data_IF_778451096730
#
_entry.id   IF_778451096730
#
_cell.length_a   1.000
_cell.length_b   1.000
_cell.length_c   1.000
_cell.angle_alpha   90.00
_cell.angle_beta   90.00
_cell.angle_gamma   90.00
#
_symmetry.space_group_name_H-M   'P 1'
#
loop_
_entity.id
_entity.type
_entity.pdbx_description
1 polymer ?
#
# COMPACT_ATOMS: atom_id res chain seq x y z
N UNK A 1 -1.61 -2.72 -8.26
CA UNK A 1 -2.52 -0.79 -8.21
C UNK A 1 -1.21 -0.11 -7.79
N UNK A 2 -0.46 -0.07 -6.82
CA UNK A 2 0.76 0.74 -6.69
C UNK A 2 2.06 0.76 -8.16
N UNK A 3 2.22 -0.26 -8.93
CA UNK A 3 3.09 0.35 -9.54
C UNK A 3 2.13 0.68 -10.80
N UNK A 4 0.87 0.41 -10.97
CA UNK A 4 0.05 1.36 -11.70
C UNK A 4 0.12 2.87 -11.79
N UNK A 5 -0.38 3.48 -10.58
CA UNK A 5 -0.20 4.56 -10.24
C UNK A 5 1.30 5.27 -10.31
N UNK A 6 1.96 4.58 -10.09
CA UNK A 6 3.98 5.21 -10.00
C UNK A 6 4.02 5.22 -11.51
N UNK A 7 3.33 4.43 -12.52
CA UNK A 7 4.19 4.51 -13.83
C UNK A 7 2.92 5.59 -14.79
N UNK A 8 1.56 5.84 -14.46
CA UNK A 8 0.63 6.78 -14.57
C UNK A 8 1.32 7.74 -14.38
N UNK A 9 2.16 8.07 -13.13
CA UNK A 9 2.39 9.07 -12.41
C UNK A 9 1.04 10.22 -12.10
N UNK A 10 0.19 9.28 -11.38
CA UNK A 10 -1.48 9.89 -11.29
C UNK A 10 -0.83 10.94 -9.93
N UNK A 11 -0.10 10.06 -9.19
CA UNK A 11 0.04 10.63 -7.43
C UNK A 11 0.97 10.01 -6.69
N UNK A 12 1.76 10.32 -6.01
CA UNK A 12 2.47 10.00 -4.87
C UNK A 12 1.94 8.05 -3.94
N UNK A 13 2.99 7.56 -4.90
CA UNK A 13 2.57 6.19 -4.00
C UNK A 13 3.60 5.51 -3.89
N UNK A 14 4.43 5.71 -2.99
CA UNK A 14 6.00 5.28 -1.85
C UNK A 14 5.42 3.88 -1.11
N UNK A 15 5.56 3.15 -0.94
CA UNK A 15 5.82 1.66 -0.22
C UNK A 15 7.44 1.25 0.76
N UNK A 16 7.08 1.61 1.87
CA UNK A 16 8.39 1.59 2.98
C UNK A 16 9.49 0.78 2.89
N UNK A 17 9.82 0.37 1.76
CA UNK A 17 10.94 -0.80 1.52
C UNK A 17 11.96 -0.10 0.49
N UNK A 18 13.09 -0.07 0.33
CA UNK A 18 13.82 -0.11 -1.00
C UNK A 18 13.55 1.65 -1.83
N UNK A 19 13.36 2.37 -1.09
CA UNK A 19 12.94 3.49 -1.66
C UNK A 19 14.64 4.39 -1.58
N UNK A 20 15.18 5.34 -2.62
CA UNK A 20 15.91 6.12 -2.63
C UNK A 20 15.51 7.39 -2.85
N UNK A 21 16.07 8.45 -2.02
CA UNK A 21 15.87 9.78 -2.06
C UNK A 21 16.61 10.75 -2.12
N UNK A 22 16.73 11.77 -3.28
CA UNK A 22 17.79 12.79 -3.09
C UNK A 22 17.90 13.33 -2.36
N UNK A 23 18.78 13.75 -1.12
CA UNK A 23 18.97 14.54 0.02
C UNK A 23 18.67 15.94 0.06
N UNK A 24 19.05 16.88 -1.25
CA UNK A 24 19.12 17.52 -1.10
C UNK A 24 17.75 18.11 -1.73
N UNK A 25 16.94 17.51 -2.40
CA UNK A 25 15.35 17.66 -2.50
C UNK A 25 14.67 17.22 -0.83
N UNK A 26 15.09 15.67 -0.11
CA UNK A 26 14.48 16.28 1.26
C UNK A 26 14.77 17.42 1.88
N UNK A 27 15.76 17.75 2.21
CA UNK A 27 16.23 18.83 2.77
C UNK A 27 15.72 20.22 2.39
N UNK A 28 14.59 20.13 1.51
CA UNK A 28 13.90 21.01 1.03
C UNK A 28 12.67 21.20 1.25
N UNK A 29 11.69 19.99 1.82
CA UNK A 29 10.58 20.10 2.01
C UNK A 29 10.17 19.79 3.64
N UNK A 30 8.86 19.88 3.65
CA UNK A 30 8.58 19.81 5.31
C UNK A 30 7.17 18.94 5.72
N UNK A 31 6.56 18.13 4.76
CA UNK A 31 5.47 17.76 4.44
C UNK A 31 4.21 18.65 4.77
N UNK A 32 4.06 19.51 4.38
CA UNK A 32 2.61 20.01 3.98
C UNK A 32 1.88 19.84 2.79
N UNK A 33 2.44 18.98 2.07
CA UNK A 33 2.39 19.03 0.80
C UNK A 33 1.63 20.18 0.04
N UNK A 34 2.00 21.59 0.25
CA UNK A 34 1.90 22.57 -0.23
C UNK A 34 3.35 22.98 -1.11
N UNK A 35 2.81 23.41 -2.64
CA UNK A 35 4.28 24.12 -3.15
C UNK A 35 4.79 24.67 -2.42
N UNK A 36 6.55 25.01 -2.47
CA UNK A 36 7.00 25.65 -1.82
C UNK A 36 6.86 26.74 -2.26
N UNK A 37 6.78 28.04 -1.55
CA UNK A 37 6.54 29.76 -1.93
C UNK A 37 7.86 30.33 -1.23
N UNK A 38 9.00 30.69 -2.42
CA UNK A 38 10.08 31.61 -2.13
C UNK A 38 9.82 32.52 -0.84
N UNK A 39 8.46 33.09 -0.63
CA UNK A 39 8.48 34.11 0.09
C UNK A 39 8.41 33.55 1.66
N UNK A 40 7.53 32.55 1.78
CA UNK A 40 7.43 32.01 2.98
C UNK A 40 8.56 31.98 4.00
N UNK A 41 8.67 32.78 4.36
CA UNK A 41 10.52 32.74 5.30
C UNK A 41 9.60 32.67 6.76
N UNK A 42 8.70 31.52 7.65
CA UNK A 42 8.64 31.31 8.68
C UNK A 42 9.79 30.64 9.46
N UNK A 43 10.51 31.58 10.65
CA UNK A 43 11.74 31.06 10.92
C UNK A 43 11.58 29.57 11.75
N UNK A 44 10.01 29.50 12.58
CA UNK A 44 9.75 28.12 13.02
C UNK A 44 9.43 27.08 12.32
N UNK A 45 9.55 27.16 10.42
CA UNK A 45 9.32 26.20 10.05
C UNK A 45 10.31 24.86 9.78
N UNK A 46 10.28 23.67 9.91
CA UNK A 46 11.47 22.90 10.10
C UNK A 46 11.13 22.11 8.73
N UNK A 47 12.20 21.87 8.02
CA UNK A 47 12.38 21.04 6.89
C UNK A 47 13.53 19.70 7.10
N UNK A 48 13.13 18.86 6.03
CA UNK A 48 14.34 17.66 5.75
C UNK A 48 13.02 16.39 6.63
N UNK A 49 14.03 15.65 7.35
CA UNK A 49 13.80 14.51 7.50
C UNK A 49 13.11 14.50 9.35
N UNK A 50 13.57 15.47 10.09
CA UNK A 50 12.95 15.77 11.00
C UNK A 50 11.08 16.07 11.09
N UNK A 51 10.91 16.56 10.25
CA UNK A 51 9.86 17.40 9.65
C UNK A 51 8.51 15.99 9.64
N UNK A 52 9.52 14.79 8.76
CA UNK A 52 8.60 13.56 8.83
C UNK A 52 8.39 12.68 10.04
N UNK A 53 9.31 12.93 11.22
CA UNK A 53 9.04 12.40 12.35
C UNK A 53 8.08 12.38 13.32
N UNK A 54 6.68 12.85 12.84
CA UNK A 54 5.45 12.99 12.95
C UNK A 54 4.52 12.34 12.39
N UNK A 55 4.89 11.50 11.09
CA UNK A 55 4.58 10.20 10.38
C UNK A 55 4.69 9.11 10.95
N UNK A 56 3.86 7.98 10.77
CA UNK A 56 3.98 6.79 10.83
C UNK A 56 4.83 5.74 9.75
N UNK A 57 4.19 6.81 8.32
CA UNK A 57 4.52 6.16 7.54
C UNK A 57 5.24 7.64 6.43
N UNK A 58 6.64 7.81 7.43
CA UNK A 58 7.15 8.98 7.41
C UNK A 58 8.18 8.70 5.28
N UNK A 59 8.20 7.42 5.03
CA UNK A 59 8.65 7.12 3.29
C UNK A 59 7.77 7.42 2.66
N UNK A 60 5.99 7.13 2.91
CA UNK A 60 5.03 7.71 1.64
C UNK A 60 5.07 9.46 2.05
N UNK A 61 5.09 9.83 3.30
CA UNK A 61 5.20 11.39 3.46
C UNK A 61 6.01 12.05 3.05
N UNK A 62 7.82 11.78 2.93
CA UNK A 62 8.56 12.13 2.47
C UNK A 62 8.31 12.07 0.53
N UNK A 63 7.59 11.18 0.00
CA UNK A 63 7.46 10.64 -1.26
C UNK A 63 6.76 11.85 -2.38
N UNK A 64 5.32 11.77 -0.85
CA UNK A 64 4.48 12.99 -1.44
C UNK A 64 4.75 14.22 -1.18
N UNK A 65 5.19 14.70 -0.26
CA UNK A 65 5.92 15.86 0.01
C UNK A 65 6.59 16.31 -1.32
N UNK A 66 7.70 15.63 -1.83
CA UNK A 66 8.67 15.75 -2.56
C UNK A 66 7.93 16.00 -3.77
N UNK A 67 7.03 15.48 -4.46
CA UNK A 67 6.12 15.38 -5.44
C UNK A 67 4.50 17.01 -5.13
N UNK A 68 4.23 17.11 -4.18
CA UNK A 68 3.36 18.26 -4.31
C UNK A 68 3.80 19.56 -3.73
N UNK A 69 5.58 19.58 -3.15
CA UNK A 69 6.11 20.97 -2.27
C UNK A 69 7.03 21.20 -3.89
N UNK A 70 7.72 19.93 -4.28
CA UNK A 70 8.75 21.14 -5.24
C UNK A 70 8.33 19.87 -7.00
N UNK A 71 7.09 19.34 -6.80
CA UNK A 71 7.02 18.72 -8.45
C UNK A 71 7.79 17.89 -8.76
N UNK A 72 8.80 16.83 -8.00
CA UNK A 72 9.26 15.67 -7.86
C UNK A 72 8.43 14.35 -8.03
N UNK A 73 8.86 14.08 -9.41
CA UNK A 73 8.54 12.68 -9.55
C UNK A 73 8.92 11.53 -9.16
N UNK A 74 8.33 10.23 -8.98
CA UNK A 74 8.83 8.75 -8.27
C UNK A 74 9.07 8.23 -9.64
N UNK A 75 10.13 7.50 -9.71
CA UNK A 75 9.98 6.52 -10.54
C UNK A 75 10.47 5.11 -10.14
N UNK A 76 10.30 3.94 -10.77
CA UNK A 76 10.20 2.69 -9.93
C UNK A 76 10.74 1.40 -10.74
N UNK A 77 12.58 1.56 -10.28
CA UNK A 77 13.50 0.75 -11.09
C UNK A 77 12.81 -1.31 -11.72
N UNK A 78 13.10 -1.65 -12.70
CA UNK A 78 13.14 -3.07 -12.72
C UNK A 78 13.45 -4.05 -12.08
N UNK A 79 14.57 -3.74 -11.08
CA UNK A 79 15.09 -4.11 -9.97
C UNK A 79 14.49 -5.04 -8.72
N UNK A 80 14.55 -6.36 -8.79
CA UNK A 80 13.35 -6.45 -7.27
C UNK A 80 14.41 -6.61 -6.24
N UNK A 81 13.85 -5.61 -5.11
CA UNK A 81 14.34 -5.88 -3.96
C UNK A 81 14.06 -7.03 -3.08
N UNK A 82 14.15 -7.80 -3.05
CA UNK A 82 13.93 -9.16 -2.12
C UNK A 82 13.71 -8.57 -0.82
N UNK A 83 12.43 -9.68 -0.09
CA UNK A 83 11.87 -9.24 1.15
C UNK A 83 11.60 -10.57 1.74
N UNK A 84 11.59 -10.49 2.82
CA UNK A 84 11.42 -11.34 4.09
C UNK A 84 11.11 -10.99 5.21
N UNK A 85 9.31 -11.35 5.08
CA UNK A 85 9.19 -10.71 5.99
C UNK A 85 8.83 -11.39 7.72
N UNK A 86 9.46 -12.47 7.27
CA UNK A 86 9.41 -13.71 8.68
C UNK A 86 7.90 -14.14 8.87
N UNK A 87 8.07 -15.36 9.59
CA UNK A 87 6.81 -16.09 10.22
C UNK A 87 6.34 -15.28 10.95
N UNK A 88 4.79 -15.35 10.49
CA UNK A 88 3.41 -14.15 11.67
C UNK A 88 2.28 -15.29 11.86
N UNK A 89 2.06 -14.94 12.79
CA UNK A 89 0.46 -15.95 13.24
C UNK A 89 -0.67 -14.81 12.45
N UNK A 90 -1.98 -15.62 12.01
CA UNK A 90 -2.82 -15.10 11.83
C UNK A 90 -3.00 -14.08 12.14
N UNK A 91 -3.42 -13.89 13.24
CA UNK A 91 -3.72 -12.64 14.07
C UNK A 91 -2.67 -11.14 14.52
N UNK A 92 -1.18 -11.41 13.60
CA UNK A 92 -0.59 -10.66 13.63
C UNK A 92 -0.47 -9.93 12.05
N UNK A 93 -1.06 -11.10 11.20
CA UNK A 93 -1.23 -10.48 9.90
C UNK A 93 -2.65 -9.40 9.79
N UNK A 94 -3.46 -10.16 10.43
CA UNK A 94 -4.89 -9.25 10.69
C UNK A 94 -4.67 -7.66 10.87
N UNK A 95 -3.91 -7.48 12.20
CA UNK A 95 -3.66 -6.15 13.00
C UNK A 95 -2.21 -5.39 11.92
N UNK A 96 -1.17 -6.39 11.44
CA UNK A 96 -0.59 -5.59 10.45
C UNK A 96 -1.35 -5.13 9.52
N UNK A 97 -2.21 -5.98 8.46
CA UNK A 97 -3.32 -5.16 7.53
C UNK A 97 -4.25 -4.01 8.24
N UNK A 98 -4.53 -4.07 9.22
CA UNK A 98 -5.57 -3.08 9.97
C UNK A 98 -4.74 -1.79 10.05
N UNK A 99 -3.36 -1.93 10.54
CA UNK A 99 -2.77 -0.51 10.93
C UNK A 99 -2.21 0.11 9.30
N UNK A 100 -1.60 -0.65 8.22
CA UNK A 100 -1.82 -0.12 6.88
C UNK A 100 -3.11 0.56 6.24
N UNK A 101 -3.84 -0.18 6.85
CA UNK A 101 -5.44 0.44 6.45
C UNK A 101 -6.07 1.60 6.72
N UNK A 102 -5.51 2.00 8.07
CA UNK A 102 -6.20 2.81 8.82
C UNK A 102 -5.18 4.38 8.90
N UNK A 103 -3.85 3.80 8.49
CA UNK A 103 -2.57 5.06 8.14
C UNK A 103 -2.84 5.64 6.83
N UNK A 104 -2.81 4.66 5.87
CA UNK A 104 -3.00 4.61 4.56
C UNK A 104 -4.20 5.46 3.69
N UNK A 105 -5.43 5.40 4.49
CA UNK A 105 -6.97 5.90 4.54
C UNK A 105 -6.72 7.85 4.82
N UNK A 106 -6.00 7.97 5.70
CA UNK A 106 -5.14 9.44 5.62
C UNK A 106 -4.05 9.91 5.06
N UNK A 107 -3.24 9.14 4.02
CA UNK A 107 -2.65 9.99 3.37
C UNK A 107 -2.62 9.37 1.79
N UNK A 108 -3.34 8.78 1.78
CA UNK A 108 -4.35 8.33 0.09
C UNK A 108 -5.19 7.62 -0.09
N UNK A 109 -6.29 8.72 0.28
CA UNK A 109 -7.85 7.97 0.78
C UNK A 109 -8.23 7.60 -0.69
N UNK A 110 -7.87 8.27 -1.86
CA UNK A 110 -8.76 7.92 -2.87
C UNK A 110 -7.94 6.15 -3.08
N UNK A 111 -6.70 6.21 -3.54
CA UNK A 111 -5.96 5.06 -3.54
C UNK A 111 -6.60 3.70 -2.30
N UNK A 112 -6.57 4.32 -1.72
CA UNK A 112 -7.29 3.13 -0.11
C UNK A 112 -8.56 2.83 -0.30
N UNK A 113 -9.64 3.82 -0.70
CA UNK A 113 -11.21 3.39 -1.02
C UNK A 113 -11.42 2.35 -2.34
N UNK A 114 -10.07 2.67 -3.55
CA UNK A 114 -9.92 1.91 -4.25
C UNK A 114 -9.73 0.26 -4.31
N UNK A 115 -8.60 0.03 -3.22
CA UNK A 115 -7.96 -1.07 -3.04
C UNK A 115 -9.00 -2.40 -3.01
N UNK A 116 -10.06 -2.43 -2.19
CA UNK A 116 -10.96 -3.26 -2.23
C UNK A 116 -11.79 -3.97 -3.61
N UNK A 117 -11.30 -3.14 -4.38
CA UNK A 117 -11.55 -3.20 -6.38
C UNK A 117 -11.08 -3.74 -7.11
N UNK A 118 -9.82 -3.62 -6.20
CA UNK A 118 -8.75 -4.38 -7.20
C UNK A 118 -8.00 -5.63 -6.52
N UNK A 119 -8.74 -6.12 -5.90
CA UNK A 119 -8.63 -7.78 -5.10
C UNK A 119 -9.63 -8.72 -5.50
N UNK A 120 -8.72 -9.99 -5.75
CA UNK A 120 -9.69 -11.00 -6.54
C UNK A 120 -10.90 -10.88 -6.51
N UNK A 121 -11.72 -11.30 -5.29
CA UNK A 121 -13.19 -11.83 -5.23
C UNK A 121 -14.08 -10.64 -5.87
N UNK A 122 -13.85 -9.44 -5.34
CA UNK A 122 -14.52 -8.43 -5.73
C UNK A 122 -14.40 -8.03 -7.47
N UNK A 123 -13.14 -8.33 -7.71
CA UNK A 123 -12.65 -8.01 -9.62
C UNK A 123 -13.35 -9.06 -9.89
N UNK A 124 -13.16 -9.86 -10.01
CA UNK A 124 -13.92 -11.63 -10.08
C UNK A 124 -15.46 -11.04 -10.65
N UNK A 125 -15.95 -10.79 -9.18
CA UNK A 125 -17.22 -10.83 -9.42
C UNK A 125 -17.85 -9.77 -10.62
N UNK A 126 -17.28 -8.55 -10.43
CA UNK A 126 -17.72 -7.30 -11.29
C UNK A 126 -17.33 -7.92 -12.89
N UNK A 127 -16.12 -8.06 -12.64
CA UNK A 127 -15.96 -8.80 -14.31
C UNK A 127 -16.28 -9.60 -14.68
N UNK A 128 -16.79 -10.45 -14.04
CA UNK A 128 -17.90 -11.96 -14.62
C UNK A 128 -19.11 -11.13 -14.97
N UNK A 129 -19.62 -10.52 -14.28
CA UNK A 129 -21.07 -9.63 -14.49
C UNK A 129 -20.86 -8.91 -15.82
N UNK A 130 -19.90 -7.90 -15.74
CA UNK A 130 -19.59 -7.66 -17.12
C UNK A 130 -18.96 -8.08 -18.45
N UNK A 131 -18.62 -9.39 -18.29
CA UNK A 131 -17.96 -10.15 -19.30
C UNK A 131 -19.19 -10.95 -20.15
N UNK A 132 -20.03 -11.08 -18.86
CA UNK A 132 -21.43 -12.19 -19.43
C UNK A 132 -21.59 -11.61 -19.86
N UNK A 133 -22.55 -9.85 -19.82
CA UNK A 133 -23.28 -9.13 -20.51
C UNK A 133 -22.81 -8.52 -22.14
N UNK A 134 -21.71 -8.12 -21.63
CA UNK A 134 -20.91 -7.73 -23.22
C UNK A 134 -20.79 -9.15 -23.81
N UNK A 135 -19.94 -9.88 -23.95
CA UNK A 135 -19.72 -10.90 -24.91
C UNK A 135 -20.37 -12.69 -24.43
N UNK A 136 -21.10 -12.66 -23.51
CA UNK A 136 -21.96 -13.91 -23.58
C UNK A 136 -21.34 -15.14 -22.82
N UNK A 137 -20.00 -14.63 -22.21
CA UNK A 137 -19.10 -15.60 -21.48
C UNK A 137 -19.62 -16.33 -20.36
N UNK A 138 -19.54 -17.70 -19.76
CA UNK A 138 -20.71 -18.34 -18.56
C UNK A 138 -19.72 -17.60 -17.24
N UNK A 139 -20.11 -17.27 -16.42
CA UNK A 139 -19.42 -16.49 -15.14
C UNK A 139 -18.69 -17.24 -14.53
N UNK A 140 -19.37 -18.38 -14.57
CA UNK A 140 -18.05 -19.32 -13.46
C UNK A 140 -17.14 -19.96 -14.75
N UNK A 141 -17.23 -19.92 -15.63
CA UNK A 141 -15.86 -20.41 -16.52
C UNK A 141 -14.97 -19.07 -16.52
N UNK A 142 -15.71 -17.86 -16.30
CA UNK A 142 -14.82 -16.50 -16.00
C UNK A 142 -13.77 -16.78 -14.51
N UNK A 143 -14.97 -16.76 -13.64
CA UNK A 143 -14.29 -17.03 -12.30
C UNK A 143 -13.64 -18.30 -11.65
N UNK A 144 -13.37 -19.23 -12.57
CA UNK A 144 -12.61 -20.62 -12.34
C UNK A 144 -11.39 -19.78 -12.92
N UNK A 145 -11.52 -19.64 -14.20
CA UNK A 145 -9.96 -18.74 -15.18
C UNK A 145 -9.52 -18.00 -14.72
N UNK A 146 -10.39 -16.85 -13.95
CA UNK A 146 -9.40 -16.21 -13.01
C UNK A 146 -8.90 -15.96 -11.77
N UNK A 147 -9.40 -16.88 -11.05
CA UNK A 147 -8.73 -17.56 -9.97
C UNK A 147 -7.31 -18.53 -10.37
N UNK A 148 -7.63 -19.22 -11.12
CA UNK A 148 -6.23 -19.85 -11.84
C UNK A 148 -5.08 -18.71 -11.99
N UNK A 149 -5.72 -18.16 -12.91
CA UNK A 149 -4.47 -16.98 -13.18
C UNK A 149 -4.09 -15.91 -12.75
N UNK A 150 -5.19 -15.48 -11.31
CA UNK A 150 -4.49 -14.84 -10.18
C UNK A 150 -3.47 -15.81 -9.31
N UNK A 151 -3.71 -16.74 -9.12
CA UNK A 151 -3.15 -17.81 -8.41
C UNK A 151 -1.45 -17.98 -8.93
N UNK A 152 -1.38 -18.15 -10.06
CA UNK A 152 -0.40 -18.23 -11.11
C UNK A 152 0.57 -16.99 -11.05
N UNK A 153 -0.53 -15.77 -10.84
CA UNK A 153 0.39 -14.35 -10.81
C UNK A 153 1.23 -14.02 -9.61
N UNK A 154 0.18 -14.80 -8.56
CA UNK A 154 0.62 -14.33 -6.88
C UNK A 154 1.85 -15.29 -6.56
N UNK A 155 2.14 -16.55 -7.46
CA UNK A 155 3.12 -17.50 -7.60
C UNK A 155 3.96 -17.18 -8.00
N UNK A 156 3.99 -16.00 -9.04
CA UNK A 156 5.05 -15.63 -9.95
C UNK A 156 6.19 -14.38 -8.79
N UNK A 157 4.91 -13.51 -8.52
CA UNK A 157 5.38 -12.31 -7.27
C UNK A 157 6.08 -12.81 -6.18
N UNK A 158 5.74 -14.02 -5.87
CA UNK A 158 6.41 -14.73 -4.74
C UNK A 158 7.59 -15.29 -5.05
N UNK A 159 7.82 -15.87 -6.30
CA UNK A 159 9.37 -16.42 -6.60
C UNK A 159 10.33 -14.86 -6.75
N UNK A 160 9.22 -14.05 -7.11
CA UNK A 160 10.46 -12.85 -7.18
C UNK A 160 11.19 -12.11 -6.14
N UNK A 161 9.82 -11.68 -5.37
CA UNK A 161 10.32 -11.26 -4.11
C UNK A 161 11.33 -11.86 -2.74
N UNK A 162 11.07 -13.60 -3.02
CA UNK A 162 11.52 -14.49 -2.12
C UNK A 162 13.06 -14.36 -2.43
N UNK A 163 13.33 -14.50 -3.78
CA UNK A 163 15.00 -14.97 -4.06
C UNK A 163 14.95 -16.44 -4.59
N UNK A 164 13.61 -17.06 -4.48
CA UNK A 164 13.79 -18.34 -4.66
C UNK A 164 13.62 -19.17 -5.83
N UNK A 165 14.26 -19.76 -6.69
CA UNK A 165 14.35 -20.19 -7.70
C UNK A 165 13.07 -20.87 -8.18
N UNK A 166 12.45 -21.00 -9.23
CA UNK A 166 11.26 -21.64 -9.83
C UNK A 166 12.28 -22.95 -9.61
N UNK A 167 11.07 -24.79 -9.14
CA UNK A 167 9.71 -23.93 -9.14
C UNK A 167 9.74 -24.26 -7.68
N UNK A 168 8.53 -23.38 -7.19
CA UNK A 168 8.24 -22.69 -5.94
C UNK A 168 7.42 -23.95 -5.54
N UNK A 169 8.17 -24.79 -3.93
CA UNK A 169 7.05 -25.92 -3.59
C UNK A 169 5.93 -25.21 -2.70
N UNK A 170 4.62 -25.72 -3.69
CA UNK A 170 3.48 -25.48 -3.05
C UNK A 170 3.13 -26.71 -2.41
N UNK A 171 2.76 -26.04 -0.98
CA UNK A 171 2.05 -27.13 0.22
C UNK A 171 0.86 -27.14 0.34
N UNK A 172 0.13 -27.25 0.98
CA UNK A 172 -1.45 -27.41 1.56
C UNK A 172 -1.68 -26.08 2.30
N UNK A 173 -0.31 -25.75 3.32
CA UNK A 173 -0.18 -24.46 4.38
C UNK A 173 -0.71 -23.59 3.72
N UNK A 174 0.31 -23.33 2.08
CA UNK A 174 0.59 -22.09 1.48
C UNK A 174 -0.41 -22.16 0.86
N UNK A 175 -1.33 -23.23 0.09
CA UNK A 175 -2.80 -22.89 -0.39
C UNK A 175 -3.86 -22.19 0.42
N UNK A 176 -3.96 -23.21 2.08
CA UNK A 176 -4.89 -22.46 2.70
C UNK A 176 -4.50 -21.14 3.11
N UNK A 177 -3.65 -20.87 3.50
CA UNK A 177 -3.34 -19.20 3.41
C UNK A 177 -3.54 -18.28 2.15
N UNK A 178 -3.18 -18.80 1.24
CA UNK A 178 -3.53 -17.98 0.05
C UNK A 178 -4.78 -17.90 0.30
N UNK A 179 -5.50 -18.68 0.34
CA UNK A 179 -7.30 -18.58 0.23
C UNK A 179 -7.49 -17.97 1.57
N UNK A 180 -7.24 -18.25 2.97
CA UNK A 180 -7.26 -17.18 4.24
C UNK A 180 -7.35 -15.61 3.38
N UNK A 181 -6.42 -15.31 3.02
CA UNK A 181 -5.67 -14.02 2.80
C UNK A 181 -6.57 -13.28 1.52
N UNK A 182 -6.81 -14.12 0.95
CA UNK A 182 -7.60 -13.63 -0.63
C UNK A 182 -9.58 -13.62 0.39
N UNK A 183 -9.69 -14.11 1.07
CA UNK A 183 -11.16 -14.31 1.87
C UNK A 183 -11.28 -13.41 3.06
N UNK A 184 -10.22 -13.28 3.58
CA UNK A 184 -9.70 -11.78 4.69
C UNK A 184 -9.99 -10.70 4.29
N UNK A 185 -9.57 -10.29 2.88
CA UNK A 185 -9.23 -8.97 2.38
C UNK A 185 -10.32 -8.31 2.76
N UNK A 186 -11.59 -8.18 2.49
CA UNK A 186 -12.52 -7.64 2.62
C UNK A 186 -13.31 -7.39 3.41
N UNK A 187 -13.11 -8.81 4.67
CA UNK A 187 -13.46 -8.16 6.33
C UNK A 187 -12.36 -6.91 6.75
N UNK A 188 -11.15 -7.29 6.10
CA UNK A 188 -10.27 -6.41 7.28
C UNK A 188 -10.38 -5.22 6.86
N UNK A 189 -10.70 -4.87 5.24
CA UNK A 189 -10.89 -3.52 4.91
C UNK A 189 -12.14 -3.10 6.03
N UNK A 190 -13.12 -3.36 5.59
CA UNK A 190 -14.33 -2.42 6.23
C UNK A 190 -13.86 -2.72 7.73
N UNK A 191 -13.46 -3.50 8.41
CA UNK A 191 -13.18 -3.50 9.68
C UNK A 191 -12.14 -2.01 9.77
N UNK A 192 -10.86 -2.17 9.25
CA UNK A 192 -9.79 -1.22 9.71
C UNK A 192 -10.25 0.23 9.31
N UNK A 193 -11.01 0.69 7.92
CA UNK A 193 -11.69 1.92 7.35
C UNK A 193 -12.31 3.08 8.40
N UNK A 194 -13.00 2.02 9.33
CA UNK A 194 -13.68 2.91 10.46
C UNK A 194 -13.08 3.53 12.13
N UNK A 195 -11.84 2.50 11.99
CA UNK A 195 -11.03 3.05 12.95
C UNK A 195 -9.80 3.74 12.89
N UNK A 196 -9.31 4.81 13.76
CA UNK A 196 -8.23 5.66 13.66
C UNK A 196 -7.36 5.48 14.37
N UNK A 197 -7.41 4.32 15.31
CA UNK A 197 -6.00 3.78 16.28
C UNK A 197 -5.26 2.97 15.91
N UNK A 198 -4.37 2.97 15.95
CA UNK A 198 -3.07 1.77 15.73
C UNK A 198 -2.45 1.61 17.08
N UNK A 199 -1.93 0.28 17.16
CA UNK A 199 -0.56 -0.26 18.40
C UNK A 199 0.36 -0.49 17.54
N UNK A 200 1.63 0.12 18.00
CA UNK A 200 2.91 0.05 17.10
C UNK A 200 3.64 0.18 18.08
N UNK A 201 5.00 -1.02 17.94
CA UNK A 201 5.95 -0.90 19.08
C UNK A 201 5.25 -0.40 20.85
N UNK A 202 4.50 -1.24 20.51
CA UNK A 202 3.69 -0.98 21.94
C UNK A 202 3.07 -0.03 22.55
N UNK A 203 2.92 1.01 21.86
CA UNK A 203 2.49 2.17 22.20
C UNK A 203 1.77 2.48 21.47
N UNK A 204 0.40 2.93 21.57
CA UNK A 204 -1.25 3.14 21.32
C UNK A 204 -0.96 4.30 20.40
N UNK A 205 -1.24 5.01 19.20
CA UNK A 205 -1.41 5.95 18.16
C UNK A 205 -2.68 5.91 17.81
N UNK A 206 -3.33 7.41 17.87
CA UNK A 206 -4.27 8.40 16.69
C UNK A 206 -4.03 8.59 15.92
N UNK A 207 -4.38 8.15 14.81
CA UNK A 207 -4.00 9.35 13.44
C UNK A 207 -4.55 10.14 12.94
N UNK A 208 -4.30 11.13 13.03
CA UNK A 208 -5.10 12.74 12.76
C UNK A 208 -5.52 12.85 11.29
N UNK A 209 -6.28 13.33 10.79
CA UNK A 209 -6.80 13.57 8.99
C UNK A 209 -5.65 14.18 8.58
N UNK A 210 -4.38 14.75 8.78
CA UNK A 210 -3.39 15.41 8.21
C UNK A 210 -2.64 13.73 7.90
N UNK A 211 -2.39 12.79 8.70
CA UNK A 211 -1.88 11.47 8.67
C UNK A 211 -0.73 11.54 9.66
N UNK A 212 -0.94 12.26 10.83
CA UNK A 212 0.27 12.23 12.09
C UNK A 212 -0.20 11.36 13.02
N UNK A 213 0.79 10.67 13.38
CA UNK A 213 0.31 10.16 14.64
C UNK A 213 0.51 10.90 16.03
N UNK A 214 -0.45 11.15 16.66
CA UNK A 214 -0.76 11.41 17.97
C UNK A 214 -0.73 10.51 18.95
N UNK A 215 -0.06 10.21 19.92
CA UNK A 215 -0.40 9.52 21.14
C UNK A 215 -1.82 9.27 21.90
N UNK A 216 -2.43 7.66 21.80
CA UNK A 216 -3.77 8.10 22.23
C UNK A 216 -3.78 7.95 23.19
N UNK A 217 -4.56 8.92 24.02
CA UNK A 217 -4.30 9.07 25.60
C UNK A 217 -5.81 7.31 26.10
#
# INVERSE_FOLDING_TARGET
MYVAINTMALESCVVGKSNLYRRSDVDRVDGTLKPVDPMDVDPARKFGFPSFARFLAEDNMIASALWHELDVRHDLSTDVAHNVVGNMTLADYFWRRVRWIRVRKYMVLSATIMEPFTESIVFATLASLSVNYLFGIPKVLFVLTHFVLWFMLDLDVYASLSGKHKPISIDHYFVAAWLIRELLCLPIFFYAIFGSTVVWRGRSYRILRNGEAALAM
#
